data_IF_624395404357
#
_entry.id   IF_624395404357
#
_cell.length_a   1.000
_cell.length_b   1.000
_cell.length_c   1.000
_cell.angle_alpha   90.00
_cell.angle_beta   90.00
_cell.angle_gamma   90.00
#
_symmetry.space_group_name_H-M   'P 1'
#
loop_
_entity.id
_entity.type
_entity.pdbx_description
1 polymer ?
#
# COMPACT_ATOMS: atom_id res chain seq x y z
N UNK A 1 -22.61 -18.68 -3.51
CA UNK A 1 -23.04 -17.10 -3.13
C UNK A 1 -22.44 -16.65 -2.00
N UNK A 2 -22.41 -17.07 -0.69
CA UNK A 2 -21.84 -16.54 0.14
C UNK A 2 -20.24 -16.53 -0.05
N UNK A 3 -19.81 -17.32 -1.18
CA UNK A 3 -18.29 -16.93 -1.63
C UNK A 3 -17.87 -15.49 -2.56
N UNK A 4 -19.03 -15.27 -3.11
CA UNK A 4 -18.75 -13.83 -3.99
C UNK A 4 -18.73 -12.74 -2.58
N UNK A 5 -19.46 -12.75 -1.73
CA UNK A 5 -19.42 -11.85 -0.71
C UNK A 5 -18.89 -11.72 0.19
N UNK A 6 -17.73 -13.15 0.58
CA UNK A 6 -16.86 -13.12 1.38
C UNK A 6 -15.57 -12.55 0.39
N UNK A 7 -15.56 -12.94 -0.88
CA UNK A 7 -14.34 -12.06 -1.36
C UNK A 7 -14.69 -10.90 -1.71
N UNK A 8 -15.70 -10.54 -1.70
CA UNK A 8 -15.99 -8.52 -1.56
C UNK A 8 -15.55 -8.32 0.00
N UNK A 9 -15.68 -8.84 1.38
CA UNK A 9 -15.69 -8.65 1.88
C UNK A 9 -14.43 -8.53 2.55
N UNK A 10 -13.68 -9.41 1.83
CA UNK A 10 -12.32 -9.25 2.01
C UNK A 10 -11.12 -7.90 2.23
N UNK A 11 -11.96 -6.65 1.49
CA UNK A 11 -11.69 -5.87 1.37
C UNK A 11 -11.43 -4.95 2.51
N UNK A 12 -10.00 -3.97 2.81
CA UNK A 12 -9.99 -3.55 3.62
C UNK A 12 -10.08 -2.34 3.90
N UNK A 13 -10.52 -1.06 4.66
CA UNK A 13 -10.23 0.61 4.02
C UNK A 13 -8.65 0.69 4.41
N UNK A 14 -7.99 2.01 3.74
CA UNK A 14 -7.32 2.02 4.58
C UNK A 14 -6.75 2.37 5.97
N UNK A 15 -8.04 3.18 6.83
CA UNK A 15 -8.26 3.32 8.09
C UNK A 15 -7.62 1.97 8.61
N UNK A 16 -8.41 0.92 8.17
CA UNK A 16 -7.98 -0.40 9.02
C UNK A 16 -6.63 -1.22 8.72
N UNK A 17 -6.17 -0.76 7.68
CA UNK A 17 -5.07 -1.15 7.54
C UNK A 17 -3.92 -0.47 8.35
N UNK A 18 -4.26 0.74 8.62
CA UNK A 18 -2.99 1.99 9.07
C UNK A 18 -3.30 1.34 10.83
N UNK A 19 -4.45 1.16 11.15
CA UNK A 19 -4.37 0.76 12.93
C UNK A 19 -4.14 -0.76 12.78
N UNK A 20 -4.42 -1.63 11.52
CA UNK A 20 -3.60 -3.33 11.86
C UNK A 20 -2.48 -3.45 12.26
N UNK A 21 -1.67 -2.26 10.93
CA UNK A 21 0.09 -2.46 10.81
C UNK A 21 0.56 -1.62 11.88
N UNK A 22 -0.15 -0.94 12.62
CA UNK A 22 0.31 0.42 13.83
C UNK A 22 0.79 1.28 12.93
N UNK A 23 0.40 1.63 11.58
CA UNK A 23 0.99 2.67 11.15
C UNK A 23 1.04 4.29 11.15
N UNK A 24 1.72 5.13 11.07
CA UNK A 24 1.29 6.29 11.06
C UNK A 24 0.72 6.90 9.48
N UNK A 25 0.34 8.25 9.82
CA UNK A 25 -0.49 8.04 8.23
C UNK A 25 0.58 9.43 8.01
N UNK A 26 1.29 9.25 6.81
CA UNK A 26 2.42 10.48 6.89
C UNK A 26 1.29 11.58 5.82
N UNK A 27 0.96 11.23 4.92
CA UNK A 27 0.28 12.05 3.92
C UNK A 27 -1.15 11.03 3.31
N UNK A 28 -2.16 12.12 2.81
CA UNK A 28 -3.15 11.33 2.10
C UNK A 28 -4.54 11.00 3.33
N UNK A 29 -4.06 11.53 4.45
CA UNK A 29 -5.17 11.15 5.36
C UNK A 29 -6.96 11.12 4.64
N UNK A 30 -6.77 12.45 3.98
CA UNK A 30 -8.63 12.45 3.57
C UNK A 30 -8.51 11.04 2.71
N UNK A 31 -7.84 10.10 2.30
CA UNK A 31 -8.45 9.22 1.48
C UNK A 31 -7.86 7.60 2.47
N UNK A 32 -8.64 7.47 3.71
CA UNK A 32 -8.63 6.48 4.61
C UNK A 32 -9.57 5.65 4.25
N UNK A 33 -10.79 6.20 3.71
CA UNK A 33 -11.87 5.51 3.58
C UNK A 33 -12.03 4.15 2.63
N UNK A 34 -10.87 4.80 1.82
CA UNK A 34 -10.66 4.14 0.28
C UNK A 34 -10.59 2.54 1.04
N UNK A 35 -10.74 1.48 -0.58
CA UNK A 35 -10.91 0.04 0.51
C UNK A 35 -9.69 -0.58 -0.84
N UNK A 36 -9.45 -1.68 0.04
CA UNK A 36 -7.98 -1.94 -0.61
C UNK A 36 -8.31 -3.39 -0.55
N UNK A 37 -7.93 -4.21 -1.68
CA UNK A 37 -8.03 -5.42 -2.07
C UNK A 37 -7.36 -6.13 -1.88
N UNK A 38 -6.41 -5.64 -2.30
CA UNK A 38 -4.89 -6.55 -3.11
C UNK A 38 -3.47 -5.77 -2.50
N UNK A 39 -2.84 -6.39 -2.68
CA UNK A 39 -1.20 -5.50 -2.07
C UNK A 39 -0.15 -6.10 -3.09
N UNK A 40 0.53 -5.06 -3.06
CA UNK A 40 2.22 -5.60 -4.26
C UNK A 40 3.42 -5.58 -3.29
N UNK A 41 4.06 -6.90 -2.52
CA UNK A 41 5.16 -6.46 -1.83
C UNK A 41 6.14 -6.31 -2.52
N UNK A 42 7.64 -5.49 -3.11
CA UNK A 42 8.36 -5.27 -3.82
C UNK A 42 9.57 -3.95 -3.11
N UNK A 43 10.68 -4.43 -3.04
CA UNK A 43 11.23 -2.85 -3.46
C UNK A 43 11.88 -2.83 -4.93
N UNK A 44 12.01 -3.69 -5.55
CA UNK A 44 12.21 -3.51 -6.94
C UNK A 44 11.74 -2.91 -7.72
N UNK A 45 11.34 -1.37 -8.14
CA UNK A 45 10.49 -0.77 -8.81
C UNK A 45 10.40 -0.85 -10.02
N UNK A 46 10.76 -1.52 -10.80
CA UNK A 46 10.79 -2.55 -12.11
C UNK A 46 9.89 -3.58 -11.86
N UNK A 47 9.98 -4.06 -11.16
CA UNK A 47 8.49 -5.25 -11.12
C UNK A 47 7.41 -4.70 -10.15
N UNK A 48 7.65 -3.70 -9.71
CA UNK A 48 5.91 -2.86 -9.19
C UNK A 48 5.65 -2.19 -10.43
N UNK A 49 6.06 -2.10 -11.19
CA UNK A 49 5.48 -0.87 -12.24
C UNK A 49 5.36 -2.28 -13.30
N UNK A 50 5.85 -3.28 -13.75
CA UNK A 50 5.32 -4.65 -14.81
C UNK A 50 4.49 -5.12 -14.44
N UNK A 51 4.27 -5.90 -13.13
CA UNK A 51 3.64 -6.69 -12.51
C UNK A 51 2.68 -6.23 -11.60
N UNK A 52 2.53 -4.93 -11.19
CA UNK A 52 1.19 -4.80 -10.27
C UNK A 52 -0.02 -4.42 -11.12
N UNK A 53 -0.99 -4.65 -10.13
CA UNK A 53 -2.50 -4.52 -10.51
C UNK A 53 -2.56 -3.16 -10.35
N UNK A 54 -3.32 -2.20 -11.09
CA UNK A 54 -3.95 -0.90 -10.72
C UNK A 54 -4.89 -1.11 -9.35
N UNK A 55 -4.60 0.09 -8.52
CA UNK A 55 -5.50 0.02 -7.30
C UNK A 55 -5.24 -1.24 -6.26
N UNK A 56 -3.85 -1.56 -6.56
CA UNK A 56 -3.17 -2.32 -5.34
C UNK A 56 -2.69 -1.43 -3.96
N UNK A 57 -2.57 -2.16 -2.91
CA UNK A 57 -1.42 -1.29 -2.17
C UNK A 57 -0.08 -1.72 -2.07
N UNK A 58 1.01 -0.55 -2.53
CA UNK A 58 1.82 -1.43 -2.42
C UNK A 58 2.83 -0.94 -0.82
N UNK A 59 3.32 -2.13 -0.63
CA UNK A 59 4.19 -2.80 0.60
C UNK A 59 6.22 -2.65 0.12
N UNK A 60 6.49 -1.35 0.50
CA UNK A 60 8.03 -1.51 0.26
C UNK A 60 8.61 -0.99 1.11
N UNK A 61 10.14 -1.53 1.62
CA UNK A 61 10.93 -0.57 2.33
C UNK A 61 11.84 0.57 1.75
N UNK A 62 11.49 0.98 0.18
CA UNK A 62 12.20 1.85 -0.62
C UNK A 62 11.90 3.25 -0.24
N UNK A 63 12.00 4.17 0.33
CA UNK A 63 11.34 4.88 0.80
C UNK A 63 11.92 6.23 -0.50
N UNK A 64 12.31 6.23 -1.25
CA UNK A 64 13.09 7.10 -1.97
C UNK A 64 11.63 7.71 -3.12
N UNK A 65 11.75 9.02 -3.98
CA UNK A 65 11.26 9.29 -4.71
C UNK A 65 10.49 8.49 -5.96
N UNK A 66 11.23 7.09 -6.28
CA UNK A 66 11.29 6.73 -7.06
C UNK A 66 9.73 5.52 -6.95
N UNK A 67 9.45 5.52 -5.43
CA UNK A 67 8.57 4.37 -4.91
C UNK A 67 7.10 5.39 -5.58
N UNK A 68 7.20 6.78 -5.13
CA UNK A 68 6.32 7.55 -5.36
C UNK A 68 5.99 7.54 -7.19
N UNK A 69 6.85 7.90 -7.67
CA UNK A 69 6.66 8.08 -9.39
C UNK A 69 5.92 6.49 -9.50
N UNK A 70 6.67 5.39 -9.16
CA UNK A 70 5.60 3.89 -9.68
C UNK A 70 4.64 3.54 -9.04
N UNK A 71 4.27 4.33 -8.08
CA UNK A 71 3.24 3.92 -7.40
C UNK A 71 2.01 5.22 -8.36
N UNK A 72 2.26 6.02 -8.45
CA UNK A 72 1.46 7.05 -9.54
C UNK A 72 1.45 6.68 -10.92
N UNK A 73 2.31 6.20 -11.40
CA UNK A 73 2.03 5.65 -12.82
C UNK A 73 1.18 4.26 -13.10
N UNK A 74 1.32 3.68 -11.96
CA UNK A 74 0.85 2.22 -12.40
C UNK A 74 -0.47 2.30 -11.44
N UNK A 75 -0.88 3.33 -10.99
CA UNK A 75 -2.10 3.71 -10.52
C UNK A 75 -2.61 3.13 -8.88
N UNK A 76 -1.53 3.18 -7.88
CA UNK A 76 -1.64 2.36 -7.16
C UNK A 76 -2.42 3.05 -6.19
N UNK A 77 -3.10 2.45 -5.20
CA UNK A 77 -4.40 3.04 -4.38
C UNK A 77 -3.27 3.81 -2.76
N UNK A 78 -2.21 3.77 -3.06
CA UNK A 78 -1.31 3.99 -1.28
C UNK A 78 0.35 3.30 -1.68
N UNK A 79 0.71 3.49 -0.55
CA UNK A 79 2.10 3.24 0.09
C UNK A 79 1.73 2.93 1.66
N UNK A 80 2.43 1.72 1.89
CA UNK A 80 2.74 1.26 3.29
C UNK A 80 4.42 1.21 2.76
N UNK A 81 4.95 1.94 3.77
CA UNK A 81 6.25 2.18 3.90
C UNK A 81 6.75 1.16 5.60
N UNK A 82 7.76 0.06 5.10
CA UNK A 82 7.59 -1.18 6.10
C UNK A 82 9.34 -0.25 6.89
N UNK A 83 9.26 -0.84 7.60
CA UNK A 83 10.40 -0.95 8.95
C UNK A 83 10.68 0.78 10.02
N UNK A 84 9.69 1.26 9.69
CA UNK A 84 9.11 2.53 9.93
C UNK A 84 10.36 3.69 9.62
N UNK A 85 10.26 3.20 8.28
CA UNK A 85 10.82 4.39 7.31
C UNK A 85 9.91 5.38 7.21
N UNK A 86 10.67 7.01 7.00
CA UNK A 86 10.32 7.85 7.20
C UNK A 86 10.74 8.49 5.55
N UNK A 87 10.10 8.80 4.53
CA UNK A 87 10.49 9.75 3.51
C UNK A 87 10.98 10.92 3.43
N UNK A 88 12.06 11.52 3.27
CA UNK A 88 12.37 12.61 3.02
C UNK A 88 10.97 13.78 2.78
N UNK A 89 11.24 14.93 2.65
CA UNK A 89 10.05 15.79 2.48
C UNK A 89 10.18 15.97 1.07
N UNK A 90 10.99 15.64 0.26
CA UNK A 90 10.35 16.44 -1.39
C UNK A 90 9.98 14.76 -1.38
N UNK A 91 9.52 13.59 -1.29
CA UNK A 91 8.96 12.27 -1.59
C UNK A 91 7.74 12.98 -0.91
N UNK A 92 7.28 13.05 0.24
CA UNK A 92 5.89 13.18 0.71
C UNK A 92 5.44 14.43 -0.09
N UNK A 93 6.16 15.58 -0.61
CA UNK A 93 5.48 16.59 -1.27
C UNK A 93 5.22 16.35 -2.56
N UNK A 94 6.09 15.69 -3.09
CA UNK A 94 5.50 14.72 -4.41
C UNK A 94 4.15 13.74 -3.85
N UNK A 95 4.47 13.19 -3.13
CA UNK A 95 2.83 12.22 -3.02
C UNK A 95 2.08 12.82 -2.50
N UNK A 96 1.80 14.28 -2.07
CA UNK A 96 1.18 15.27 -1.53
C UNK A 96 0.32 15.98 -3.10
N UNK A 97 1.17 16.25 -4.17
CA UNK A 97 1.03 16.37 -5.33
C UNK A 97 -0.13 15.22 -5.99
N UNK A 98 0.69 14.30 -5.88
CA UNK A 98 -0.23 13.33 -6.70
C UNK A 98 -1.38 12.58 -5.99
N UNK A 99 -1.95 13.75 -4.74
CA UNK A 99 -2.82 12.55 -3.82
C UNK A 99 -2.60 11.58 -3.81
N UNK A 100 -1.53 10.60 -3.51
CA UNK A 100 -1.54 9.43 -3.15
C UNK A 100 -1.20 9.02 -1.44
N UNK A 101 -1.86 8.37 -1.21
CA UNK A 101 -1.42 8.10 0.65
C UNK A 101 -0.76 7.32 1.19
N UNK A 102 0.04 7.68 1.87
CA UNK A 102 1.64 7.11 2.01
C UNK A 102 1.28 6.57 4.11
N UNK A 103 1.49 5.59 4.61
CA UNK A 103 1.72 4.95 5.44
C UNK A 103 3.03 4.65 5.75
N UNK A 104 2.66 4.68 7.34
CA UNK A 104 4.35 4.12 7.53
C UNK A 104 4.23 2.82 8.83
N UNK A 105 4.40 2.16 9.07
CA UNK A 105 4.46 0.80 10.34
C UNK A 105 5.87 0.43 10.48
N UNK A 106 5.94 -0.03 11.28
CA UNK A 106 7.30 -0.44 12.39
C UNK A 106 7.52 -1.95 11.72
N UNK A 107 6.96 -2.21 11.61
CA UNK A 107 6.57 -3.93 11.20
C UNK A 107 7.77 -3.84 9.85
N UNK A 108 7.89 -5.36 9.63
CA UNK A 108 8.78 -5.67 9.05
C UNK A 108 8.15 -6.25 7.44
N UNK A 109 8.97 -6.70 6.35
CA UNK A 109 7.94 -6.60 4.77
C UNK A 109 6.95 -7.70 5.27
N UNK A 110 7.57 -8.99 6.16
CA UNK A 110 6.55 -9.98 5.92
C UNK A 110 5.72 -10.13 7.26
N UNK A 111 6.02 -9.48 7.76
CA UNK A 111 5.42 -9.27 8.89
C UNK A 111 3.90 -8.41 8.50
N UNK A 112 4.04 -7.32 7.90
CA UNK A 112 3.16 -6.20 7.63
C UNK A 112 2.24 -7.44 6.51
N UNK A 113 2.97 -8.08 5.47
CA UNK A 113 2.02 -9.00 4.09
C UNK A 113 1.58 -9.82 4.96
N UNK A 114 1.45 -10.80 6.03
CA UNK A 114 1.17 -11.76 6.72
C UNK A 114 -0.28 -11.53 7.56
N UNK A 115 -0.08 -9.96 8.17
CA UNK A 115 -1.30 -9.34 8.82
C UNK A 115 -2.43 -8.93 7.64
N UNK A 116 -1.88 -8.65 6.51
CA UNK A 116 -3.11 -8.51 5.76
C UNK A 116 -3.59 -9.46 4.83
N UNK A 117 -2.55 -10.52 4.67
CA UNK A 117 -3.17 -12.14 4.12
C UNK A 117 -4.12 -12.50 5.19
N UNK A 118 -3.78 -12.08 6.56
CA UNK A 118 -4.99 -13.00 7.37
C UNK A 118 -5.81 -12.36 7.71
N UNK A 119 -6.12 -10.98 7.07
CA UNK A 119 -7.13 -10.43 6.65
C UNK A 119 -8.02 -10.70 5.67
N UNK A 120 -7.53 -11.58 4.73
CA UNK A 120 -7.92 -11.32 3.27
C UNK A 120 -7.72 -10.84 2.23
N UNK A 121 -6.56 -10.06 2.65
CA UNK A 121 -6.31 -9.38 1.12
C UNK A 121 -5.59 -10.59 0.40
N UNK A 122 -5.22 -9.85 -0.92
CA UNK A 122 -4.05 -10.89 -1.73
C UNK A 122 -3.22 -10.62 -2.93
N UNK A 123 -2.53 -10.79 -3.76
CA UNK A 123 -1.38 -10.72 -4.47
C UNK A 123 -1.99 -9.93 -5.21
N UNK A 124 -1.53 -8.68 -5.46
CA UNK A 124 -1.91 -7.76 -6.56
C UNK A 124 -1.34 -7.98 -7.77
N UNK A 125 -0.59 -9.04 -8.15
CA UNK A 125 0.36 -9.29 -9.47
C UNK A 125 -0.69 -9.73 -10.60
N UNK A 126 -0.31 -8.82 -11.50
CA UNK A 126 -0.75 -9.54 -12.91
C UNK A 126 -0.05 -10.73 -13.34
N UNK A 127 -1.09 -11.71 -13.72
CA UNK A 127 -0.41 -12.53 -14.01
C UNK A 127 -0.23 -13.36 -15.26
#
# INVERSE_FOLDING_TARGET
>A
MTQERSAEAAGLRLAEIRDLLDCEVVCGGHRLDEVVTECFAADLMSDVLAFSKPHALLITGLSGIQSVHTADVAELAGIVFVHRKRPPQQVLDLARERNLPVLSTPLHMFDACAALAARGLRGGSKS
#
